data_IF_464130487660
#
_entry.id   IF_464130487660
#
_cell.length_a   1.000
_cell.length_b   1.000
_cell.length_c   1.000
_cell.angle_alpha   90.00
_cell.angle_beta   90.00
_cell.angle_gamma   90.00
#
_symmetry.space_group_name_H-M   'P 1'
#
loop_
_entity.id
_entity.type
_entity.pdbx_description
1 polymer ?
#
# COMPACT_ATOMS: atom_id res chain seq x y z
N UNK A 1 20.02 42.69 3.69
CA UNK A 1 21.40 41.43 3.55
C UNK A 1 21.10 40.73 4.03
N UNK A 2 20.52 39.15 3.70
CA UNK A 2 20.15 38.24 4.39
C UNK A 2 20.99 37.50 5.29
N UNK A 3 20.23 37.92 6.63
CA UNK A 3 21.33 37.66 7.55
C UNK A 3 21.39 35.87 7.97
N UNK A 4 20.24 35.27 7.33
CA UNK A 4 20.74 33.90 7.17
C UNK A 4 21.68 33.20 6.24
N UNK A 5 21.91 33.86 5.16
CA UNK A 5 22.77 33.33 4.43
C UNK A 5 24.01 33.75 4.58
N UNK A 6 24.70 33.94 5.82
CA UNK A 6 25.89 33.68 6.58
C UNK A 6 26.07 32.79 7.50
N UNK A 7 25.32 31.60 7.79
CA UNK A 7 25.20 30.32 8.85
C UNK A 7 26.33 29.19 7.71
N UNK A 8 26.93 28.47 8.94
CA UNK A 8 27.56 27.32 8.30
C UNK A 8 26.68 26.38 8.21
N UNK A 9 26.25 25.39 6.94
CA UNK A 9 25.60 24.59 6.26
C UNK A 9 25.29 23.74 7.11
N UNK A 10 26.26 23.15 8.36
CA UNK A 10 25.06 22.40 9.35
C UNK A 10 23.97 23.20 10.02
N UNK A 11 24.45 24.56 9.99
CA UNK A 11 23.03 25.19 10.78
C UNK A 11 22.40 25.68 10.39
N UNK A 12 22.33 25.46 8.86
CA UNK A 12 21.56 25.82 8.13
C UNK A 12 20.54 24.46 7.80
N UNK A 13 21.09 23.23 7.27
CA UNK A 13 20.87 21.70 7.63
C UNK A 13 19.81 21.95 8.24
N UNK A 14 19.98 22.00 9.68
CA UNK A 14 19.28 21.67 11.55
C UNK A 14 17.97 22.74 10.81
N UNK A 15 18.04 24.06 10.73
CA UNK A 15 17.03 25.00 10.16
C UNK A 15 15.89 24.61 9.55
N UNK A 16 16.58 24.25 8.42
CA UNK A 16 15.40 23.74 7.62
C UNK A 16 14.76 22.29 7.82
N UNK A 17 15.22 21.48 8.49
CA UNK A 17 15.12 20.26 9.09
C UNK A 17 13.69 20.47 10.19
N UNK A 18 14.06 21.62 10.49
CA UNK A 18 12.74 22.62 11.34
C UNK A 18 11.60 23.18 10.78
N UNK A 19 11.66 23.57 9.58
CA UNK A 19 10.59 24.34 8.94
C UNK A 19 9.43 24.05 8.13
N UNK A 20 8.30 23.84 8.33
CA UNK A 20 7.31 23.70 7.37
C UNK A 20 7.90 23.91 6.15
N UNK A 21 7.00 22.78 5.14
CA UNK A 21 7.46 21.94 3.83
C UNK A 21 7.21 23.69 2.99
N UNK A 22 6.55 24.82 3.20
CA UNK A 22 6.11 25.94 2.70
C UNK A 22 7.13 26.93 3.19
N UNK A 23 8.01 26.86 4.37
CA UNK A 23 8.86 27.84 4.52
C UNK A 23 10.14 27.15 3.70
N UNK A 24 10.32 25.92 3.85
CA UNK A 24 11.70 24.77 3.30
C UNK A 24 11.57 25.44 1.65
N UNK A 25 10.47 24.96 1.24
CA UNK A 25 10.13 25.32 -0.03
C UNK A 25 10.53 27.05 -1.08
N UNK A 26 9.72 27.73 0.37
CA UNK A 26 10.26 28.98 0.08
C UNK A 26 11.33 29.18 0.20
N UNK A 27 12.64 29.06 0.79
CA UNK A 27 13.79 29.20 1.34
C UNK A 27 14.91 28.47 0.29
N UNK A 28 14.53 27.21 -0.08
CA UNK A 28 14.98 26.80 -1.48
C UNK A 28 14.71 27.56 -2.71
N UNK A 29 13.44 28.43 -3.00
CA UNK A 29 13.41 29.46 -3.85
C UNK A 29 14.40 30.56 -3.67
N UNK A 30 14.37 31.18 -2.16
CA UNK A 30 14.89 32.62 -2.24
C UNK A 30 16.32 32.72 -2.49
N UNK A 31 17.00 31.64 -2.06
CA UNK A 31 18.54 32.13 -2.58
C UNK A 31 19.37 31.12 -3.05
N UNK A 32 20.09 31.08 -3.71
CA UNK A 32 21.40 30.62 -4.54
C UNK A 32 21.86 29.52 -3.92
N UNK A 33 22.70 30.27 -2.17
CA UNK A 33 23.31 29.50 -1.27
C UNK A 33 22.29 28.18 -0.90
N UNK A 34 21.35 28.08 -0.40
CA UNK A 34 20.40 26.99 0.13
C UNK A 34 19.98 26.17 -0.77
N UNK A 35 20.51 26.59 -2.28
CA UNK A 35 20.55 25.62 -3.69
C UNK A 35 22.34 25.04 -3.04
N UNK A 36 22.79 24.70 -2.18
CA UNK A 36 23.75 24.16 -2.20
C UNK A 36 23.38 23.03 -0.92
N UNK A 37 22.48 23.67 -0.03
CA UNK A 37 22.68 22.47 1.44
C UNK A 37 21.53 21.75 0.87
N UNK A 38 20.82 21.52 0.15
CA UNK A 38 19.96 20.17 -0.57
C UNK A 38 20.99 18.92 -0.95
N UNK A 39 22.66 19.10 -1.01
CA UNK A 39 23.39 17.89 -1.04
C UNK A 39 23.73 17.58 0.03
N UNK A 40 22.73 17.52 1.24
CA UNK A 40 23.09 17.38 2.95
C UNK A 40 21.97 16.48 3.39
N UNK A 41 20.65 17.18 2.88
CA UNK A 41 19.37 16.75 3.15
C UNK A 41 19.52 15.04 3.37
N UNK A 42 18.80 14.36 4.17
CA UNK A 42 19.06 12.66 3.58
C UNK A 42 17.13 12.16 3.55
N UNK A 43 17.01 13.08 4.80
CA UNK A 43 15.41 12.90 4.65
C UNK A 43 14.50 14.50 4.95
N UNK A 44 13.34 14.20 4.06
CA UNK A 44 12.51 15.44 3.65
C UNK A 44 10.99 14.85 4.18
N UNK A 45 10.62 15.90 5.12
CA UNK A 45 8.94 15.43 5.09
C UNK A 45 8.30 17.04 4.79
N UNK A 46 7.33 16.73 4.13
CA UNK A 46 6.46 17.84 3.97
C UNK A 46 4.82 17.46 4.62
N UNK A 47 4.74 17.78 5.88
CA UNK A 47 3.23 17.97 6.04
C UNK A 47 3.07 19.10 6.72
N UNK A 48 1.88 19.60 5.67
CA UNK A 48 1.05 20.68 6.21
C UNK A 48 -0.19 20.44 6.72
N UNK A 49 -0.82 21.28 7.43
CA UNK A 49 -2.38 21.10 7.70
C UNK A 49 -3.16 22.38 7.20
N UNK A 50 -2.44 23.13 6.25
CA UNK A 50 -2.70 24.70 5.98
C UNK A 50 -2.33 23.88 4.19
N UNK A 51 -3.92 24.41 3.47
CA UNK A 51 -4.10 24.01 2.11
C UNK A 51 -2.74 24.89 1.45
N UNK A 52 -1.78 23.67 0.78
CA UNK A 52 -1.31 24.26 -0.38
C UNK A 52 -1.53 23.77 -1.59
N UNK A 53 -1.77 25.17 -2.21
CA UNK A 53 -1.94 25.33 -3.72
C UNK A 53 -0.68 25.64 -4.40
N UNK A 54 0.06 25.05 -4.53
CA UNK A 54 1.94 25.20 -4.87
C UNK A 54 1.70 24.04 -5.62
N UNK A 55 2.57 24.49 -7.05
CA UNK A 55 3.32 23.76 -7.60
C UNK A 55 4.57 23.13 -7.13
N UNK A 56 4.97 21.85 -7.05
CA UNK A 56 5.88 21.31 -6.09
C UNK A 56 7.19 21.80 -7.16
N UNK A 57 7.87 22.25 -6.67
CA UNK A 57 8.85 23.04 -7.25
C UNK A 57 10.48 22.01 -7.74
N UNK A 58 10.28 21.84 -8.78
CA UNK A 58 11.42 20.53 -9.78
C UNK A 58 12.70 20.20 -8.92
N UNK A 59 13.17 21.30 -8.04
CA UNK A 59 14.38 21.52 -7.46
C UNK A 59 14.72 19.97 -6.73
N UNK A 60 13.36 19.38 -5.64
CA UNK A 60 14.13 18.51 -4.68
C UNK A 60 13.90 17.46 -5.50
N UNK A 61 13.74 17.50 -6.79
CA UNK A 61 13.46 15.94 -7.60
C UNK A 61 14.57 15.97 -7.94
N UNK A 62 16.51 16.49 -8.23
CA UNK A 62 17.24 16.94 -8.66
C UNK A 62 18.03 16.21 -7.60
N UNK A 63 17.78 15.93 -5.89
CA UNK A 63 19.16 15.65 -5.08
C UNK A 63 19.30 14.27 -5.28
N UNK A 64 20.45 14.53 -5.15
CA UNK A 64 21.21 13.40 -5.39
C UNK A 64 21.59 12.85 -3.94
N UNK A 65 21.51 13.10 -2.70
CA UNK A 65 21.81 12.95 -1.50
C UNK A 65 20.30 12.48 -0.83
N UNK A 66 19.22 13.15 -1.24
CA UNK A 66 18.37 12.43 -0.24
C UNK A 66 17.51 10.97 -0.65
N UNK A 67 17.57 10.30 1.05
CA UNK A 67 17.45 9.12 0.96
C UNK A 67 15.92 8.38 1.26
N UNK A 68 15.78 9.19 2.21
CA UNK A 68 14.09 9.22 2.24
C UNK A 68 13.20 10.65 1.96
N UNK A 69 11.96 10.44 1.63
CA UNK A 69 11.11 10.95 0.94
C UNK A 69 9.90 10.72 1.80
N UNK A 70 9.00 12.02 2.24
CA UNK A 70 7.80 11.52 2.82
C UNK A 70 6.68 13.05 2.34
N UNK A 71 5.45 12.84 1.83
CA UNK A 71 4.80 13.83 0.77
C UNK A 71 3.81 13.63 1.84
N UNK A 72 3.12 14.46 2.41
CA UNK A 72 1.89 14.34 3.39
C UNK A 72 1.19 15.05 2.64
N UNK A 73 -0.75 15.26 3.04
CA UNK A 73 -1.67 15.75 3.27
C UNK A 73 -1.53 16.93 2.42
N UNK A 74 -2.57 17.19 1.55
CA UNK A 74 -3.07 18.15 0.04
C UNK A 74 -1.97 18.58 -0.86
N UNK A 75 -0.76 17.73 -0.50
CA UNK A 75 0.13 17.33 -1.75
C UNK A 75 -0.90 17.44 -2.99
N UNK A 76 -0.36 18.14 -4.16
CA UNK A 76 -1.10 17.44 -5.43
C UNK A 76 0.17 17.60 -6.38
N UNK A 77 0.54 16.47 -6.98
CA UNK A 77 1.71 16.20 -8.22
C UNK A 77 0.93 16.19 -9.94
N UNK A 78 0.90 16.78 -10.17
CA UNK A 78 0.67 17.32 -11.58
C UNK A 78 1.48 16.91 -12.49
N UNK A 79 2.90 17.03 -12.69
CA UNK A 79 3.66 17.00 -13.66
C UNK A 79 5.17 16.96 -12.46
N UNK A 80 6.03 15.46 -13.41
CA UNK A 80 7.58 15.70 -13.32
C UNK A 80 8.06 16.33 -14.02
N UNK A 81 9.11 17.11 -13.90
CA UNK A 81 9.72 17.85 -14.78
C UNK A 81 10.58 16.81 -15.64
N UNK A 82 10.78 16.72 -16.87
CA UNK A 82 11.41 15.37 -17.41
C UNK A 82 12.92 14.92 -16.99
N UNK A 83 13.24 15.91 -16.16
CA UNK A 83 15.00 15.84 -15.25
C UNK A 83 14.87 15.21 -14.20
N UNK A 84 13.69 14.84 -13.30
CA UNK A 84 13.84 14.22 -12.65
C UNK A 84 14.96 13.14 -12.11
N UNK A 85 15.63 13.20 -11.09
CA UNK A 85 16.13 12.09 -10.94
C UNK A 85 16.93 11.88 -9.23
N UNK A 86 16.41 10.96 -8.35
CA UNK A 86 16.81 10.80 -6.94
C UNK A 86 17.39 9.75 -7.25
N UNK A 87 18.75 9.74 -6.98
CA UNK A 87 19.50 8.21 -7.91
C UNK A 87 20.06 7.93 -6.39
N UNK A 88 19.59 8.14 -4.88
CA UNK A 88 19.90 7.87 -4.06
C UNK A 88 18.93 7.54 -3.41
N UNK A 89 17.76 7.85 -3.33
CA UNK A 89 16.45 7.36 -2.88
C UNK A 89 16.17 6.18 -2.68
N UNK A 90 15.97 5.93 -1.07
CA UNK A 90 15.47 4.30 -0.41
C UNK A 90 14.68 4.28 -0.52
N UNK A 91 13.20 4.89 0.16
CA UNK A 91 12.19 5.17 1.34
C UNK A 91 11.35 6.47 0.16
N UNK A 92 10.37 6.16 0.39
CA UNK A 92 8.97 6.81 -0.36
C UNK A 92 7.92 6.72 0.36
N UNK A 93 7.44 7.75 0.65
CA UNK A 93 6.55 7.72 1.43
C UNK A 93 5.32 8.91 0.85
N UNK A 94 4.02 8.02 0.22
CA UNK A 94 2.89 9.45 0.04
C UNK A 94 1.69 8.99 1.22
N UNK A 95 1.69 9.82 1.55
CA UNK A 95 0.42 10.02 2.90
C UNK A 95 -0.34 11.17 2.01
N UNK A 96 -1.54 10.56 2.07
CA UNK A 96 -3.04 11.06 1.70
C UNK A 96 -2.42 12.32 -0.10
N UNK A 97 -1.64 11.95 -0.82
CA UNK A 97 -0.95 12.48 -2.01
C UNK A 97 -1.85 12.35 -3.22
N UNK A 98 -2.29 13.48 -3.78
CA UNK A 98 -2.47 12.97 -4.90
C UNK A 98 -2.43 13.60 -6.27
N UNK A 99 -2.43 12.72 -7.64
CA UNK A 99 -1.89 12.79 -8.39
C UNK A 99 -3.33 13.32 -9.50
N UNK A 100 -2.53 14.50 -10.53
CA UNK A 100 -3.46 14.88 -11.61
C UNK A 100 -2.90 14.76 -12.93
N UNK A 101 -2.79 13.91 -13.68
CA UNK A 101 -3.03 13.92 -15.55
C UNK A 101 -3.13 12.71 -15.69
N UNK A 102 -4.01 12.73 -17.38
CA UNK A 102 -4.50 11.89 -18.25
C UNK A 102 -3.47 10.53 -18.48
N UNK A 103 -2.68 12.04 -19.43
CA UNK A 103 -1.76 11.71 -20.75
C UNK A 103 -0.34 10.86 -20.46
N UNK A 104 0.12 10.99 -19.26
CA UNK A 104 1.18 10.29 -18.70
C UNK A 104 1.33 10.28 -17.54
N UNK A 105 1.52 9.11 -16.88
CA UNK A 105 1.04 8.89 -15.31
C UNK A 105 2.35 9.48 -14.78
N UNK A 106 2.04 10.74 -13.98
CA UNK A 106 3.32 11.25 -13.20
C UNK A 106 3.95 10.15 -11.92
N UNK A 107 2.66 9.35 -11.64
CA UNK A 107 3.11 8.64 -10.26
C UNK A 107 4.30 7.23 -11.27
N UNK A 108 4.33 7.27 -12.17
CA UNK A 108 5.08 5.96 -12.65
C UNK A 108 6.51 6.40 -13.27
N UNK A 109 6.48 7.86 -13.94
CA UNK A 109 7.65 9.11 -13.85
C UNK A 109 8.92 8.57 -12.73
N UNK A 110 7.79 9.06 -11.28
CA UNK A 110 8.09 9.29 -10.15
C UNK A 110 8.89 8.19 -9.97
N UNK A 111 8.34 7.43 -9.81
CA UNK A 111 9.26 5.58 -9.60
C UNK A 111 10.63 5.55 -10.67
N UNK A 112 10.30 5.54 -12.18
CA UNK A 112 11.14 5.66 -12.77
C UNK A 112 12.82 7.05 -12.51
N UNK A 113 12.12 8.22 -11.67
CA UNK A 113 13.32 8.79 -11.03
C UNK A 113 13.94 8.70 -9.68
N UNK A 114 13.54 7.15 -9.41
CA UNK A 114 14.23 6.75 -8.04
C UNK A 114 14.90 5.21 -8.10
N UNK A 115 15.97 4.61 -9.12
CA UNK A 115 15.97 3.46 -9.69
C UNK A 115 16.67 2.62 -8.06
N UNK A 116 17.15 3.25 -7.59
CA UNK A 116 17.47 2.55 -6.00
C UNK A 116 16.22 2.34 -5.13
N UNK A 117 15.04 2.92 -5.50
CA UNK A 117 13.96 2.61 -4.50
C UNK A 117 14.30 1.23 -3.36
N UNK A 118 14.10 0.56 -2.21
CA UNK A 118 13.79 -0.16 -1.93
C UNK A 118 12.56 0.07 -0.88
N UNK A 119 12.00 1.24 -0.17
CA UNK A 119 10.76 0.85 0.17
C UNK A 119 9.72 2.09 -0.38
N UNK A 120 8.35 1.38 -0.59
CA UNK A 120 7.25 2.49 -0.72
C UNK A 120 6.44 2.21 -0.03
N UNK A 121 5.45 3.40 0.58
CA UNK A 121 4.16 3.17 1.40
C UNK A 121 3.76 4.56 1.06
N UNK A 122 2.29 4.15 -0.07
CA UNK A 122 1.14 4.78 0.32
C UNK A 122 0.05 4.47 0.95
N UNK A 123 -0.23 5.54 1.60
CA UNK A 123 -1.62 5.65 2.75
C UNK A 123 -2.41 6.68 2.84
N UNK A 124 -3.31 5.99 3.18
CA UNK A 124 -4.66 7.64 3.20
C UNK A 124 -4.93 7.92 1.56
N UNK A 125 -5.04 6.58 0.75
CA UNK A 125 -5.43 6.81 -0.88
C UNK A 125 -6.87 6.98 -0.89
N UNK A 126 -7.22 8.14 -1.99
CA UNK A 126 -8.38 8.21 -2.51
C UNK A 126 -8.52 7.51 -3.91
N UNK A 127 -8.18 6.62 -4.55
CA UNK A 127 -7.98 6.86 -5.96
C UNK A 127 -9.35 6.80 -7.24
N UNK A 128 -10.59 7.58 -6.29
CA UNK A 128 -11.80 7.84 -7.31
C UNK A 128 -11.48 9.47 -7.63
N UNK A 129 -10.39 10.09 -6.61
CA UNK A 129 -9.53 11.38 -7.07
C UNK A 129 -8.36 11.76 -7.61
N UNK A 130 -7.69 10.54 -7.74
CA UNK A 130 -6.25 10.19 -8.33
C UNK A 130 -6.45 9.58 -9.65
N UNK A 131 -5.93 10.58 -10.91
CA UNK A 131 -5.72 9.60 -11.88
C UNK A 131 -4.04 9.09 -11.73
N UNK A 132 -3.98 7.92 -10.95
CA UNK A 132 -2.68 7.25 -11.36
C UNK A 132 -2.70 6.11 -12.25
N UNK A 133 -1.68 5.62 -12.63
CA UNK A 133 -2.14 4.27 -13.75
C UNK A 133 -1.96 3.04 -13.43
N UNK A 134 -2.35 3.08 -11.96
CA UNK A 134 -2.72 1.87 -11.38
C UNK A 134 -1.58 0.95 -11.51
N UNK A 135 -0.77 1.24 -11.75
CA UNK A 135 0.96 0.41 -12.44
C UNK A 135 1.92 1.03 -11.06
N UNK A 136 2.48 -0.47 -10.35
CA UNK A 136 3.32 -0.11 -10.01
C UNK A 136 4.58 -1.31 -10.53
N UNK A 137 5.57 -0.45 -11.00
CA UNK A 137 6.66 -1.62 -11.38
C UNK A 137 7.51 -0.86 -11.43
N UNK A 138 8.96 -2.12 -10.36
CA UNK A 138 10.58 -1.90 -9.65
C UNK A 138 10.43 -3.02 -9.78
N UNK A 139 12.03 -2.55 -10.27
CA UNK A 139 13.07 -3.89 -9.57
C UNK A 139 13.81 -3.92 -8.12
N UNK A 140 13.79 -2.53 -8.44
CA UNK A 140 15.02 -2.09 -6.83
C UNK A 140 13.67 -2.81 -5.34
N UNK A 141 12.68 -2.37 -5.66
CA UNK A 141 11.70 -1.73 -4.42
C UNK A 141 11.44 -3.84 -3.74
N UNK A 142 11.95 -3.29 -1.96
CA UNK A 142 11.61 -5.01 -1.60
C UNK A 142 10.14 -4.41 -1.00
N UNK A 143 10.11 -3.60 -0.19
CA UNK A 143 9.12 -3.25 0.07
C UNK A 143 7.82 -2.60 0.13
N UNK A 144 6.61 -2.75 0.24
CA UNK A 144 5.14 -2.12 -0.39
C UNK A 144 4.08 -2.39 0.42
N UNK A 145 3.52 -0.93 0.82
CA UNK A 145 2.63 -0.67 1.24
C UNK A 145 1.41 0.12 0.69
N UNK A 146 0.35 -0.45 0.92
CA UNK A 146 -0.64 0.26 -0.09
C UNK A 146 -1.70 0.26 0.79
N UNK A 147 -2.58 1.45 1.74
CA UNK A 147 -3.24 1.19 2.87
C UNK A 147 -4.36 2.62 1.77
N UNK A 148 -5.42 2.06 1.93
CA UNK A 148 -6.98 2.80 1.76
C UNK A 148 -7.42 3.23 3.09
N UNK A 149 -7.97 4.43 3.19
CA UNK A 149 -8.68 4.94 4.42
C UNK A 149 -10.23 4.86 3.97
N UNK A 150 -10.76 4.23 4.13
CA UNK A 150 -12.27 3.06 4.26
C UNK A 150 -13.20 3.88 4.74
N UNK A 151 -13.29 4.96 4.31
CA UNK A 151 -14.40 6.32 4.88
C UNK A 151 -15.08 6.57 3.51
N UNK A 152 -16.27 6.87 2.97
CA UNK A 152 -17.21 7.57 2.21
C UNK A 152 -17.00 7.68 0.94
N UNK A 153 -16.93 6.39 0.42
CA UNK A 153 -16.94 5.68 -0.65
C UNK A 153 -18.03 5.33 -2.11
N UNK A 154 -17.79 6.47 -2.92
CA UNK A 154 -18.67 6.32 -4.08
C UNK A 154 -17.84 5.75 -5.09
N UNK A 155 -18.54 4.69 -5.39
CA UNK A 155 -17.29 3.47 -6.57
C UNK A 155 -16.99 3.78 -7.45
N UNK A 156 -15.60 3.26 -7.81
CA UNK A 156 -14.61 3.44 -8.29
C UNK A 156 -14.86 4.03 -10.03
N UNK A 157 -14.36 4.52 -10.75
CA UNK A 157 -14.26 4.24 -11.88
C UNK A 157 -13.44 2.70 -12.08
N UNK A 158 -13.66 1.83 -13.14
CA UNK A 158 -13.22 0.84 -13.95
C UNK A 158 -11.65 0.77 -13.75
N UNK A 159 -11.21 -0.43 -12.72
CA UNK A 159 -9.68 -0.05 -12.55
C UNK A 159 -8.90 -1.25 -12.89
N UNK A 160 -8.15 -1.26 -13.23
CA UNK A 160 -7.35 -2.70 -13.21
C UNK A 160 -5.63 -2.51 -12.96
N UNK A 161 -4.89 -2.96 -11.68
CA UNK A 161 -3.98 -2.85 -11.02
C UNK A 161 -2.56 -4.10 -11.65
N UNK A 162 -1.52 -3.04 -12.22
CA UNK A 162 -0.68 -4.04 -12.43
C UNK A 162 0.53 -3.88 -11.01
N UNK A 163 1.33 -5.02 -10.49
CA UNK A 163 2.73 -5.05 -10.08
C UNK A 163 3.65 -5.85 -10.49
N UNK A 164 4.62 -5.41 -11.16
CA UNK A 164 5.58 -6.14 -11.74
C UNK A 164 6.50 -5.50 -11.12
N UNK A 165 6.95 -6.37 -9.72
CA UNK A 165 8.35 -5.90 -8.74
C UNK A 165 8.49 -7.06 -8.30
N UNK A 166 9.39 -7.90 -9.10
CA UNK A 166 10.36 -9.35 -8.67
C UNK A 166 10.73 -9.07 -7.52
N UNK A 167 11.42 -8.21 -7.04
CA UNK A 167 12.51 -8.19 -6.06
C UNK A 167 11.71 -8.05 -4.63
N UNK A 168 10.55 -7.55 -4.80
CA UNK A 168 9.70 -7.37 -3.49
C UNK A 168 9.19 -8.54 -2.68
N UNK A 169 9.72 -8.29 -1.24
CA UNK A 169 10.03 -9.43 -0.20
C UNK A 169 8.87 -9.34 0.77
N UNK A 170 8.35 -7.87 0.49
CA UNK A 170 7.36 -7.56 1.99
C UNK A 170 5.91 -6.96 1.56
N UNK A 171 5.01 -7.68 1.10
CA UNK A 171 3.30 -6.40 0.85
C UNK A 171 2.77 -6.15 2.15
N UNK A 172 2.71 -4.99 2.57
CA UNK A 172 1.32 -4.72 2.87
C UNK A 172 0.19 -4.02 1.99
N UNK A 173 -0.76 -4.50 1.83
CA UNK A 173 -1.80 -4.34 0.69
C UNK A 173 -3.44 -4.49 1.46
N UNK A 174 -3.99 -2.74 1.82
CA UNK A 174 -5.23 -2.80 1.80
C UNK A 174 -6.17 -2.06 1.15
N UNK A 175 -7.06 -2.48 0.28
CA UNK A 175 -8.23 -1.77 -0.85
C UNK A 175 -9.17 -2.73 -1.03
N UNK A 176 -10.57 -1.56 -1.39
CA UNK A 176 -11.16 -2.46 -2.54
C UNK A 176 -11.25 -3.16 -3.42
N UNK A 177 -11.13 -4.54 -3.97
CA UNK A 177 -10.39 -4.78 -5.02
C UNK A 177 -11.19 -4.45 -6.34
N UNK A 178 -10.25 -4.59 -7.36
CA UNK A 178 -10.52 -3.49 -8.51
C UNK A 178 -11.07 -4.36 -9.45
N UNK A 179 -11.47 -4.32 -10.45
CA UNK A 179 -12.01 -5.08 -11.95
C UNK A 179 -10.90 -6.46 -11.95
N UNK A 180 -9.60 -6.21 -11.60
CA UNK A 180 -8.90 -7.21 -12.13
C UNK A 180 -7.35 -6.82 -12.04
N UNK A 181 -6.87 -7.72 -11.21
CA UNK A 181 -5.04 -7.52 -11.63
C UNK A 181 -4.53 -8.02 -12.88
N UNK A 182 -4.24 -7.10 -13.25
CA UNK A 182 -3.48 -7.64 -15.11
C UNK A 182 -1.97 -8.60 -15.00
N UNK A 183 -1.40 -7.97 -14.08
CA UNK A 183 -0.03 -8.26 -13.68
C UNK A 183 0.19 -8.44 -12.29
N UNK A 184 0.58 -9.72 -11.44
CA UNK A 184 1.09 -9.77 -10.20
C UNK A 184 2.28 -10.23 -10.13
N UNK A 185 3.34 -9.82 -10.69
CA UNK A 185 4.83 -10.72 -10.09
C UNK A 185 5.10 -10.00 -9.57
N UNK A 186 5.23 -11.42 -8.48
CA UNK A 186 5.89 -10.94 -7.01
C UNK A 186 6.87 -12.58 -6.62
N UNK A 187 8.41 -12.09 -7.77
CA UNK A 187 8.80 -13.33 -7.09
C UNK A 187 9.27 -13.49 -6.31
N UNK A 188 9.87 -12.38 -5.70
CA UNK A 188 10.69 -12.61 -4.02
C UNK A 188 9.54 -12.30 -2.90
N UNK A 189 7.94 -12.53 -3.12
CA UNK A 189 7.79 -12.09 -1.99
C UNK A 189 7.89 -13.20 -0.79
N UNK A 190 7.72 -12.85 0.38
CA UNK A 190 8.24 -13.75 1.85
C UNK A 190 7.02 -13.52 2.04
N UNK A 191 6.55 -12.43 2.33
CA UNK A 191 5.62 -11.70 3.83
C UNK A 191 4.70 -10.78 2.93
N UNK A 192 2.87 -11.09 2.96
CA UNK A 192 2.31 -10.48 2.74
C UNK A 192 1.00 -10.57 3.67
N UNK A 193 0.74 -9.02 4.21
CA UNK A 193 -0.66 -8.59 4.94
C UNK A 193 -1.33 -7.84 3.79
N UNK A 194 -2.61 -8.97 3.68
CA UNK A 194 -4.02 -8.74 3.46
C UNK A 194 -4.90 -7.85 3.96
N UNK A 195 -5.56 -7.03 3.60
CA UNK A 195 -6.93 -6.44 4.01
C UNK A 195 -8.12 -5.44 2.58
N UNK A 196 -8.79 -6.70 2.16
CA UNK A 196 -8.96 -7.02 0.75
C UNK A 196 -10.91 -6.96 1.14
N UNK A 197 -11.49 -5.61 0.00
CA UNK A 197 -12.95 -5.61 -0.05
C UNK A 197 -13.11 -5.71 -1.22
N UNK A 198 -14.32 -6.48 -1.47
CA UNK A 198 -15.19 -6.61 -2.43
C UNK A 198 -16.07 -5.67 -2.89
N UNK A 199 -16.41 -5.71 -3.93
CA UNK A 199 -17.45 -4.78 -4.86
C UNK A 199 -18.51 -5.47 -5.17
N UNK A 200 -20.21 -5.07 -5.39
CA UNK A 200 -21.04 -5.34 -5.87
C UNK A 200 -21.79 -4.36 -6.20
N UNK A 201 -21.86 -4.63 -7.82
CA UNK A 201 -21.98 -3.40 -8.94
C UNK A 201 -21.86 -1.96 -8.91
N UNK A 202 -20.25 -2.17 -8.70
CA UNK A 202 -19.60 -0.78 -8.24
C UNK A 202 -19.71 -0.22 -7.52
N UNK A 203 -20.04 -1.15 -5.73
CA UNK A 203 -20.50 -0.07 -4.77
C UNK A 203 -20.17 -0.97 -3.40
N UNK A 204 -19.54 -0.58 -2.44
CA UNK A 204 -19.58 -0.90 -1.29
C UNK A 204 -20.41 -0.31 -0.32
N UNK A 205 -21.60 -1.50 -0.42
CA UNK A 205 -22.96 -1.38 0.46
C UNK A 205 -23.18 -1.21 2.38
N UNK A 206 -21.65 -1.44 2.36
CA UNK A 206 -21.73 -1.53 4.14
C UNK A 206 -21.93 -3.02 4.19
N UNK A 207 -22.15 -4.36 3.58
CA UNK A 207 -22.65 -5.50 3.57
C UNK A 207 -21.59 -6.66 3.03
N UNK A 208 -21.92 -7.33 3.51
CA UNK A 208 -21.12 -9.03 2.87
C UNK A 208 -21.80 -9.05 1.12
N UNK A 209 -21.15 -9.59 0.53
CA UNK A 209 -21.43 -10.74 -0.73
C UNK A 209 -21.89 -11.43 -0.86
N UNK A 210 -23.22 -12.12 -1.30
CA UNK A 210 -23.12 -13.44 -0.79
C UNK A 210 -23.43 -14.32 -2.04
N UNK A 211 -23.13 -15.61 -1.95
CA UNK A 211 -22.73 -16.87 -3.36
C UNK A 211 -24.30 -16.17 -4.16
N UNK A 212 -23.76 -15.83 -5.32
CA UNK A 212 -24.85 -15.12 -6.33
C UNK A 212 -24.66 -13.74 -6.80
N UNK A 213 -23.92 -12.93 -6.24
CA UNK A 213 -23.76 -11.38 -6.29
C UNK A 213 -22.91 -11.38 -7.71
N UNK A 214 -23.43 -10.47 -8.30
CA UNK A 214 -22.27 -9.49 -9.64
C UNK A 214 -21.34 -9.40 -9.12
N UNK A 215 -20.40 -9.74 -8.48
CA UNK A 215 -19.23 -8.56 -8.15
C UNK A 215 -18.71 -8.10 -9.58
N UNK A 216 -18.57 -6.72 -9.15
CA UNK A 216 -17.43 -5.89 -10.00
C UNK A 216 -15.96 -5.93 -9.51
N UNK A 217 -15.63 -6.66 -9.02
CA UNK A 217 -14.19 -7.07 -7.99
C UNK A 217 -13.75 -8.32 -8.92
N UNK A 218 -12.72 -8.56 -8.79
CA UNK A 218 -11.56 -9.39 -9.20
C UNK A 218 -10.49 -9.53 -8.52
N UNK A 219 -10.12 -10.71 -7.38
CA UNK A 219 -8.74 -10.92 -6.83
C UNK A 219 -7.95 -11.87 -7.46
N UNK A 220 -8.54 -12.57 -8.21
CA UNK A 220 -8.00 -13.89 -8.93
C UNK A 220 -6.82 -13.87 -8.89
N UNK A 221 -6.20 -13.19 -9.98
CA UNK A 221 -4.45 -12.65 -10.26
C UNK A 221 -3.72 -12.70 -8.80
N UNK A 222 -3.85 -11.53 -8.05
CA UNK A 222 -3.54 -10.76 -7.02
C UNK A 222 -3.30 -12.63 -6.24
N UNK A 223 -4.40 -13.64 -5.71
CA UNK A 223 -4.25 -14.45 -4.72
C UNK A 223 -3.72 -15.23 -5.30
N UNK A 224 -3.14 -15.63 -6.45
CA UNK A 224 -2.39 -16.73 -7.47
C UNK A 224 -0.50 -16.30 -7.16
N UNK A 225 -0.52 -14.70 -7.00
CA UNK A 225 0.44 -13.60 -7.23
C UNK A 225 0.94 -14.38 -5.85
N UNK A 226 0.80 -14.29 -5.00
CA UNK A 226 1.31 -14.28 -3.51
C UNK A 226 1.61 -15.87 -3.27
N UNK A 227 1.38 -16.89 -4.11
CA UNK A 227 1.36 -18.29 -3.64
C UNK A 227 2.90 -18.66 -3.19
N UNK A 228 3.95 -18.05 -3.66
CA UNK A 228 5.03 -18.27 -2.41
C UNK A 228 5.40 -17.59 -1.44
N UNK A 229 4.29 -17.05 -0.83
CA UNK A 229 4.67 -16.64 0.49
C UNK A 229 4.97 -17.49 1.65
N UNK A 230 5.98 -17.11 2.74
CA UNK A 230 6.11 -17.89 3.41
C UNK A 230 5.56 -17.70 4.80
N UNK A 231 5.10 -16.27 4.64
CA UNK A 231 4.28 -15.34 5.83
C UNK A 231 3.22 -14.87 5.31
N UNK A 232 1.74 -15.34 5.79
CA UNK A 232 0.56 -14.51 5.04
C UNK A 232 -0.55 -14.32 6.76
N UNK A 233 -0.58 -12.41 6.51
CA UNK A 233 -1.75 -12.01 7.42
C UNK A 233 -3.13 -11.81 6.61
N UNK A 234 -3.65 -12.18 7.62
CA UNK A 234 -5.17 -11.65 6.95
C UNK A 234 -5.75 -10.83 8.31
N UNK A 235 -5.72 -9.47 7.74
CA UNK A 235 -5.91 -8.36 8.98
C UNK A 235 -7.47 -7.93 9.00
N UNK A 236 -8.40 -8.65 8.49
CA UNK A 236 -9.83 -8.29 8.07
C UNK A 236 -10.46 -9.17 7.56
N UNK A 237 -11.91 -9.56 8.51
CA UNK A 237 -12.87 -10.04 8.34
C UNK A 237 -13.48 -9.80 6.77
N UNK A 238 -13.36 -8.72 6.01
CA UNK A 238 -13.87 -8.83 4.32
C UNK A 238 -12.89 -9.44 3.32
N UNK A 239 -11.29 -9.88 4.44
CA UNK A 239 -10.65 -10.63 3.55
C UNK A 239 -11.22 -12.13 3.33
N UNK A 240 -11.47 -12.53 4.38
CA UNK A 240 -11.87 -13.90 5.02
C UNK A 240 -13.22 -14.15 3.88
N UNK A 241 -13.73 -13.04 3.56
CA UNK A 241 -15.51 -13.22 2.43
C UNK A 241 -14.13 -13.35 1.13
N UNK A 242 -13.66 -11.91 1.01
CA UNK A 242 -13.15 -11.86 -0.72
C UNK A 242 -12.78 -13.98 -0.51
N UNK A 243 -11.11 -13.99 0.27
CA UNK A 243 -11.06 -15.54 -0.02
C UNK A 243 -11.69 -16.92 -0.54
N UNK A 244 -12.89 -16.45 0.52
CA UNK A 244 -14.24 -17.57 0.27
C UNK A 244 -15.21 -17.52 -1.21
N UNK A 245 -15.16 -16.46 -2.17
CA UNK A 245 -15.53 -15.91 -3.58
C UNK A 245 -14.57 -16.12 -4.33
N UNK A 246 -13.74 -15.99 -4.33
CA UNK A 246 -12.27 -16.54 -4.78
C UNK A 246 -11.94 -17.97 -4.85
N UNK A 247 -12.19 -18.66 -3.95
CA UNK A 247 -11.52 -19.95 -3.39
C UNK A 247 -11.06 -20.92 -4.23
N UNK A 248 -11.79 -21.28 -5.88
CA UNK A 248 -11.14 -21.72 -6.57
C UNK A 248 -9.77 -21.06 -7.30
N UNK A 249 -9.18 -19.83 -7.23
CA UNK A 249 -8.27 -18.90 -7.43
C UNK A 249 -6.81 -19.38 -6.30
N UNK A 250 -7.55 -20.22 -5.26
CA UNK A 250 -6.62 -19.89 -4.20
C UNK A 250 -4.98 -20.82 -4.68
N UNK A 251 -4.24 -20.28 -4.59
CA UNK A 251 -2.92 -21.65 -5.36
C UNK A 251 -2.35 -22.15 -3.69
N UNK A 252 -1.82 -23.58 -4.76
CA UNK A 252 -0.87 -24.20 -3.09
C UNK A 252 -0.02 -23.52 -2.97
N UNK A 253 0.01 -23.24 -1.85
CA UNK A 253 1.34 -22.47 -0.77
C UNK A 253 2.24 -23.38 -0.36
N UNK A 254 2.82 -23.97 -1.31
CA UNK A 254 4.07 -24.50 -0.92
C UNK A 254 5.16 -24.16 0.03
N UNK A 255 5.40 -23.30 0.69
CA UNK A 255 6.28 -22.38 0.93
C UNK A 255 5.99 -21.62 2.87
N UNK A 256 4.27 -21.92 2.87
CA UNK A 256 3.55 -20.87 3.47
C UNK A 256 3.64 -21.90 4.48
N UNK A 257 4.41 -21.63 5.97
CA UNK A 257 4.64 -21.97 7.11
C UNK A 257 3.83 -21.46 8.26
N UNK A 258 3.47 -20.05 8.17
CA UNK A 258 3.06 -19.25 8.92
C UNK A 258 1.91 -18.24 8.33
N UNK A 259 0.58 -18.90 8.70
CA UNK A 259 -0.47 -17.91 8.61
C UNK A 259 -1.46 -17.32 10.23
N UNK A 260 -1.35 -16.10 9.59
CA UNK A 260 -1.96 -15.02 11.03
C UNK A 260 -3.51 -15.02 10.66
N UNK A 261 -4.34 -14.73 11.15
CA UNK A 261 -6.00 -14.27 10.70
C UNK A 261 -6.19 -13.47 12.25
N UNK A 262 -6.43 -12.46 11.95
CA UNK A 262 -6.89 -10.97 12.79
C UNK A 262 -8.92 -10.89 12.36
N UNK A 263 -9.09 -10.45 13.68
CA UNK A 263 -10.40 -9.96 13.37
C UNK A 263 -10.94 -9.73 14.83
N UNK A 264 -11.59 -8.31 14.76
CA UNK A 264 -12.16 -8.14 15.77
C UNK A 264 -13.77 -8.57 16.01
N UNK A 265 -14.57 -8.90 14.51
CA UNK A 265 -15.97 -9.23 14.73
C UNK A 265 -16.32 -10.77 15.10
N UNK A 266 -16.67 -11.33 15.54
CA UNK A 266 -17.67 -12.76 16.16
C UNK A 266 -18.68 -13.28 15.15
N UNK A 267 -19.32 -12.39 14.21
CA UNK A 267 -20.28 -12.60 13.27
C UNK A 267 -20.19 -12.97 12.35
N UNK A 268 -18.15 -13.11 11.69
CA UNK A 268 -17.83 -13.49 10.53
C UNK A 268 -17.14 -15.06 10.45
N UNK A 269 -18.34 -15.53 9.59
CA UNK A 269 -18.00 -17.13 9.67
C UNK A 269 -16.59 -17.47 8.75
N UNK A 270 -15.57 -17.92 9.04
CA UNK A 270 -14.47 -19.02 8.78
C UNK A 270 -14.15 -20.13 7.59
N UNK A 271 -15.28 -19.81 6.36
CA UNK A 271 -15.79 -20.62 5.42
C UNK A 271 -14.10 -20.49 4.22
N UNK A 272 -13.73 -19.49 4.47
CA UNK A 272 -12.53 -19.83 3.25
C UNK A 272 -11.64 -20.87 3.79
N UNK A 273 -11.57 -20.74 5.14
CA UNK A 273 -9.99 -21.19 6.11
C UNK A 273 -10.20 -23.06 5.49
N UNK A 274 -11.27 -23.83 5.20
CA UNK A 274 -10.79 -25.13 4.30
C UNK A 274 -10.13 -25.08 2.87
N UNK A 275 -10.19 -24.27 1.97
CA UNK A 275 -10.16 -23.83 0.37
C UNK A 275 -8.49 -23.42 1.15
N UNK A 276 -8.03 -22.72 2.20
CA UNK A 276 -6.93 -22.21 2.29
C UNK A 276 -5.75 -23.27 2.61
N UNK A 277 -6.13 -24.39 4.19
CA UNK A 277 -5.51 -24.74 4.74
C UNK A 277 -5.63 -26.48 3.88
N UNK A 278 -6.31 -26.27 3.31
CA UNK A 278 -6.53 -27.48 2.26
C UNK A 278 -5.10 -27.71 1.25
N UNK A 279 -4.85 -26.28 0.52
CA UNK A 279 -3.71 -26.09 0.02
C UNK A 279 -2.51 -25.16 0.35
N UNK A 280 -2.31 -25.61 1.96
CA UNK A 280 -1.00 -25.03 2.89
C UNK A 280 -0.55 -26.55 2.87
N UNK A 281 0.28 -27.23 2.46
CA UNK A 281 0.27 -28.87 2.95
C UNK A 281 2.03 -28.39 4.31
N UNK A 282 2.31 -27.31 4.11
CA UNK A 282 4.07 -27.21 4.76
C UNK A 282 3.53 -26.06 5.98
N UNK A 283 2.07 -26.10 6.25
CA UNK A 283 1.84 -25.11 7.19
C UNK A 283 1.79 -25.31 8.80
N UNK A 284 2.84 -24.73 9.35
CA UNK A 284 3.32 -25.36 10.88
C UNK A 284 2.77 -24.35 11.99
N UNK A 285 2.19 -23.04 11.41
CA UNK A 285 1.60 -22.48 12.93
C UNK A 285 0.73 -21.62 12.39
N UNK A 286 -0.57 -21.82 13.03
CA UNK A 286 -1.34 -20.90 12.75
C UNK A 286 -1.96 -20.15 13.82
N UNK A 287 -2.18 -18.88 13.42
CA UNK A 287 -2.03 -17.75 14.63
C UNK A 287 -3.80 -17.59 14.69
N UNK A 288 -4.61 -17.18 15.41
CA UNK A 288 -5.81 -16.34 15.06
C UNK A 288 -6.61 -15.41 16.43
N UNK A 289 -6.31 -14.70 15.90
CA UNK A 289 -5.76 -13.10 16.88
C UNK A 289 -7.92 -12.66 16.85
N UNK A 290 -8.23 -12.83 17.61
CA UNK A 290 -9.75 -12.48 17.69
C UNK A 290 -10.66 -13.58 18.92
N UNK A 291 -11.80 -13.01 18.80
CA UNK A 291 -12.95 -13.82 19.44
C UNK A 291 -13.01 -15.11 17.91
N UNK A 292 -14.01 -16.42 18.92
CA UNK A 292 -14.05 -17.15 17.82
C UNK A 292 -15.68 -16.71 17.14
N UNK A 293 -15.32 -17.12 16.30
CA UNK A 293 -16.80 -17.32 15.12
C UNK A 293 -18.03 -18.42 16.09
N UNK A 294 -18.73 -17.26 16.78
CA UNK A 294 -19.57 -18.52 17.97
C UNK A 294 -20.98 -17.66 17.04
N UNK A 295 -21.73 -18.50 16.82
CA UNK A 295 -23.20 -18.42 16.15
C UNK A 295 -23.88 -18.02 17.15
N UNK A 296 -23.95 -18.27 18.57
CA UNK A 296 -24.27 -18.36 19.97
C UNK A 296 -22.98 -18.72 20.88
N UNK A 297 -23.49 -18.34 21.97
CA UNK A 297 -22.43 -18.99 22.95
C UNK A 297 -21.73 -19.84 23.46
N UNK A 298 -22.72 -21.28 23.37
CA UNK A 298 -22.27 -22.29 23.30
C UNK A 298 -22.04 -23.27 22.38
N UNK A 299 -21.75 -22.61 21.30
CA UNK A 299 -22.42 -23.37 19.82
C UNK A 299 -20.91 -23.23 19.04
N UNK A 300 -19.83 -24.39 18.84
CA UNK A 300 -19.03 -24.15 17.97
C UNK A 300 -19.71 -24.17 16.14
N UNK A 301 -19.37 -22.92 15.75
CA UNK A 301 -19.54 -23.20 14.56
C UNK A 301 -19.42 -24.40 13.69
N UNK A 302 -20.11 -24.34 12.79
CA UNK A 302 -20.22 -25.49 11.33
C UNK A 302 -19.07 -25.05 10.52
N UNK A 303 -18.74 -23.57 10.37
CA UNK A 303 -17.51 -23.68 9.70
C UNK A 303 -16.35 -24.04 10.91
N UNK A 304 -16.59 -24.68 11.77
CA UNK A 304 -15.32 -25.65 12.63
C UNK A 304 -15.26 -26.60 12.74
N UNK A 305 -17.03 -27.34 12.10
CA UNK A 305 -17.20 -28.76 11.96
C UNK A 305 -16.31 -30.03 11.68
N UNK A 306 -15.91 -29.69 10.22
CA UNK A 306 -14.65 -30.20 9.68
C UNK A 306 -13.52 -30.17 9.93
N UNK A 307 -13.22 -29.79 11.07
CA UNK A 307 -11.51 -29.78 11.94
C UNK A 307 -11.50 -30.04 13.09
N UNK A 308 -11.67 -31.75 13.51
CA UNK A 308 -11.59 -32.35 14.53
C UNK A 308 -9.80 -31.74 14.94
N UNK A 309 -8.82 -31.10 14.55
CA UNK A 309 -7.56 -31.15 15.01
C UNK A 309 -7.63 -29.26 15.62
N UNK A 310 -8.80 -29.13 14.89
CA UNK A 310 -8.85 -27.46 15.52
C UNK A 310 -9.97 -27.69 16.92
N UNK A 311 -10.88 -28.74 16.95
CA UNK A 311 -11.47 -28.77 18.29
C UNK A 311 -10.42 -28.96 19.22
N UNK A 312 -9.46 -29.53 19.25
CA UNK A 312 -8.31 -29.88 20.22
C UNK A 312 -7.24 -28.60 20.86
N UNK A 313 -7.56 -27.45 20.14
CA UNK A 313 -6.98 -26.17 20.21
C UNK A 313 -7.51 -25.45 21.69
N UNK A 314 -8.81 -25.88 21.89
CA UNK A 314 -9.61 -25.05 22.40
C UNK A 314 -9.82 -25.77 24.00
#
# INVERSE_FOLDING_TARGET
MDRISNLPDELISRIVSFLAAKDAASLLVLSRRFRNVYTIIQDLVFDDRAKFQGTFTGLIFTCKTLNKLKLGREIVISLLLQNALLPSLKTLIFESVRFCNLDDCAFQAFLLACPVLKELTIDGMYWETWKWSGIVSSRSLQRLTIGRELIDFKGPDPQNITFDTPSLAYLDYGDFVPDGYTIVNFESLVEARLNLLVMVDRRWRGHFSEDGDILSSNATNLIQGIKHVQILELSSPYTFETLYLFRDAIPVFEKLHHLTMTHDDTGFGWRFLPFLLNKAPNLKTLVIEGGLHCLEPDYVCRCLSGYSCLLSCF
#
